data_IF_891147883064
#
_entry.id   IF_891147883064
#
_cell.length_a   1.000
_cell.length_b   1.000
_cell.length_c   1.000
_cell.angle_alpha   90.00
_cell.angle_beta   90.00
_cell.angle_gamma   90.00
#
_symmetry.space_group_name_H-M   'P 1'
#
loop_
_entity.id
_entity.type
_entity.pdbx_description
1 polymer ?
#
# COMPACT_ATOMS: atom_id res chain seq x y z
N UNK A 1 42.99 -16.43 -5.69
CA UNK A 1 42.87 -15.15 -6.53
C UNK A 1 42.24 -14.08 -5.56
N UNK A 2 42.93 -13.46 -5.59
CA UNK A 2 42.91 -12.30 -4.97
C UNK A 2 42.21 -11.26 -5.74
N UNK A 3 40.85 -10.63 -5.57
CA UNK A 3 40.22 -9.77 -5.66
C UNK A 3 41.01 -7.90 -5.80
N UNK A 4 41.16 -7.32 -6.59
CA UNK A 4 41.36 -5.85 -6.56
C UNK A 4 41.07 -5.33 -5.93
N UNK A 5 41.34 -4.74 -4.71
CA UNK A 5 41.03 -3.90 -3.94
C UNK A 5 41.99 -2.03 -4.34
N UNK A 6 41.05 -1.30 -4.48
CA UNK A 6 41.62 0.24 -4.99
C UNK A 6 41.82 0.64 -6.63
N UNK A 7 41.06 -0.63 -7.17
CA UNK A 7 40.86 -0.25 -8.60
C UNK A 7 39.74 0.20 -9.14
N UNK A 8 39.56 0.78 -10.33
CA UNK A 8 37.77 1.20 -10.84
C UNK A 8 38.09 0.12 -11.89
N UNK A 9 36.95 -0.86 -11.09
CA UNK A 9 36.35 -1.98 -12.28
C UNK A 9 35.27 -2.04 -12.69
N UNK A 10 35.22 -2.36 -14.07
CA UNK A 10 33.26 -2.39 -14.67
C UNK A 10 32.62 -3.58 -13.98
N UNK A 11 31.52 -3.00 -13.36
CA UNK A 11 30.45 -3.82 -12.96
C UNK A 11 30.08 -5.40 -13.45
N UNK A 12 29.75 -5.83 -12.44
CA UNK A 12 29.59 -7.34 -12.83
C UNK A 12 28.39 -7.79 -13.78
N UNK A 13 27.12 -6.93 -13.06
CA UNK A 13 26.16 -6.83 -13.30
C UNK A 13 25.67 -6.49 -15.00
N UNK A 14 26.40 -5.22 -15.18
CA UNK A 14 26.15 -4.47 -16.78
C UNK A 14 25.89 -5.21 -17.54
N UNK A 15 26.28 -6.56 -17.80
CA UNK A 15 26.22 -7.39 -19.49
C UNK A 15 24.71 -7.84 -19.03
N UNK A 16 24.40 -8.31 -18.09
CA UNK A 16 22.87 -8.88 -18.08
C UNK A 16 22.00 -7.90 -17.63
N UNK A 17 22.00 -6.97 -17.50
CA UNK A 17 20.98 -5.62 -17.71
C UNK A 17 20.89 -4.94 -18.40
N UNK A 18 22.34 -4.49 -18.89
CA UNK A 18 21.95 -3.76 -20.62
C UNK A 18 21.65 -4.41 -21.62
N UNK A 19 21.41 -6.00 -21.65
CA UNK A 19 21.32 -6.91 -23.03
C UNK A 19 19.57 -7.15 -22.76
N UNK A 20 19.14 -6.74 -21.55
CA UNK A 20 17.67 -7.18 -21.30
C UNK A 20 17.39 -8.26 -20.82
N UNK A 21 18.71 -9.30 -20.19
CA UNK A 21 18.82 -10.79 -19.60
C UNK A 21 18.75 -10.76 -18.17
N UNK A 22 18.90 -9.08 -17.49
CA UNK A 22 18.33 -9.10 -16.36
C UNK A 22 16.76 -9.71 -15.43
N UNK A 23 16.77 -10.03 -14.60
CA UNK A 23 15.25 -11.15 -14.28
C UNK A 23 14.72 -10.05 -13.02
N UNK A 24 13.55 -9.10 -12.93
CA UNK A 24 13.00 -8.47 -12.27
C UNK A 24 12.24 -9.60 -11.18
N UNK A 25 10.92 -8.69 -10.88
CA UNK A 25 10.02 -9.85 -9.65
C UNK A 25 9.00 -9.71 -11.07
N UNK A 26 8.17 -8.78 -11.99
CA UNK A 26 7.86 -8.68 -12.94
C UNK A 26 7.75 -9.79 -14.14
N UNK A 27 9.39 -10.44 -14.40
CA UNK A 27 9.67 -11.16 -14.98
C UNK A 27 9.37 -12.45 -14.95
N UNK A 28 8.67 -13.08 -13.34
CA UNK A 28 8.55 -14.32 -13.39
C UNK A 28 7.11 -14.88 -13.51
N UNK A 29 7.41 -16.07 -14.84
CA UNK A 29 6.34 -17.10 -14.70
C UNK A 29 6.02 -18.06 -14.00
N UNK A 30 4.86 -18.51 -13.87
CA UNK A 30 5.07 -19.18 -12.72
C UNK A 30 3.33 -19.60 -13.52
N UNK A 31 2.81 -21.37 -13.21
CA UNK A 31 1.50 -22.02 -13.73
C UNK A 31 0.92 -21.81 -12.29
N UNK A 32 -0.48 -21.49 -12.93
CA UNK A 32 -1.56 -20.66 -12.17
C UNK A 32 -1.32 -18.94 -12.07
N UNK A 33 -0.34 -18.43 -12.09
CA UNK A 33 -0.04 -17.43 -11.63
C UNK A 33 -1.56 -15.75 -11.75
N UNK A 34 -1.33 -15.89 -10.84
CA UNK A 34 -2.81 -15.08 -10.83
C UNK A 34 -2.24 -13.36 -10.55
N UNK A 35 -2.90 -12.36 -10.95
CA UNK A 35 -2.77 -10.54 -11.04
C UNK A 35 -3.33 -10.02 -9.62
N UNK A 36 -3.10 -9.32 -9.59
CA UNK A 36 -3.81 -8.85 -8.00
C UNK A 36 -3.82 -6.74 -8.41
N UNK A 37 -5.21 -6.85 -8.37
CA UNK A 37 -5.35 -4.94 -8.50
C UNK A 37 -5.76 -4.49 -7.08
N UNK A 38 -4.93 -3.66 -6.77
CA UNK A 38 -5.97 -2.62 -5.29
C UNK A 38 -6.53 -1.43 -5.75
N UNK A 39 -7.52 -1.58 -5.26
CA UNK A 39 -8.61 -0.78 -5.41
C UNK A 39 -8.23 0.27 -4.22
N UNK A 40 -7.54 1.66 -4.16
CA UNK A 40 -7.61 2.50 -3.08
C UNK A 40 -8.57 3.30 -3.10
N UNK A 41 -9.03 3.69 -2.22
CA UNK A 41 -9.89 5.51 -1.68
C UNK A 41 -9.46 6.55 -2.66
N UNK A 42 -10.38 7.07 -3.26
CA UNK A 42 -10.24 8.43 -3.45
C UNK A 42 -9.76 9.45 -2.78
N UNK A 43 -10.16 9.97 -1.66
CA UNK A 43 -9.88 10.80 -0.03
C UNK A 43 -9.07 10.34 0.28
N UNK A 44 -8.36 11.25 0.95
CA UNK A 44 -7.30 11.93 1.64
C UNK A 44 -7.43 11.40 3.19
N UNK A 45 -9.01 10.67 3.20
CA UNK A 45 -9.38 10.67 4.90
C UNK A 45 -10.64 10.45 4.24
N UNK A 46 -11.44 9.37 4.77
CA UNK A 46 -12.95 8.99 4.76
C UNK A 46 -13.07 7.50 5.61
N UNK A 47 -14.35 7.75 6.00
CA UNK A 47 -14.70 6.15 6.35
C UNK A 47 -15.28 5.15 5.10
N UNK A 48 -15.29 4.36 4.95
CA UNK A 48 -15.61 3.61 4.72
C UNK A 48 -17.27 3.49 4.91
N UNK A 49 -18.24 3.40 3.76
CA UNK A 49 -19.76 3.22 4.33
C UNK A 49 -20.26 1.79 3.82
N UNK A 50 -19.76 1.58 2.57
CA UNK A 50 -20.17 0.20 2.09
C UNK A 50 -18.94 0.05 0.77
N UNK A 51 -18.75 -1.07 -0.03
CA UNK A 51 -18.14 -1.92 -0.54
C UNK A 51 -19.20 -2.86 -2.17
N UNK A 52 -19.22 -2.55 -2.79
CA UNK A 52 -19.76 -3.28 -3.80
C UNK A 52 -19.12 -4.14 -5.00
N UNK A 53 -19.07 -5.02 -4.56
CA UNK A 53 -17.45 -5.67 -5.24
C UNK A 53 -19.02 -6.67 -6.32
N UNK A 54 -20.30 -6.49 -6.53
CA UNK A 54 -21.27 -7.61 -7.18
C UNK A 54 -20.93 -7.47 -8.68
N UNK A 55 -20.60 -6.37 -9.13
CA UNK A 55 -20.30 -6.26 -10.59
C UNK A 55 -19.29 -6.88 -10.93
N UNK A 56 -17.73 -6.78 -10.18
CA UNK A 56 -16.42 -7.40 -10.30
C UNK A 56 -16.23 -8.93 -10.03
N UNK A 57 -17.17 -9.43 -9.32
CA UNK A 57 -17.20 -11.03 -8.79
C UNK A 57 -17.22 -11.75 -10.12
N UNK A 58 -18.84 -11.31 -10.95
CA UNK A 58 -19.46 -11.71 -11.94
C UNK A 58 -18.32 -11.77 -13.51
N UNK A 59 -17.39 -11.02 -13.15
CA UNK A 59 -16.47 -10.44 -14.69
C UNK A 59 -15.72 -12.24 -15.31
N UNK A 60 -15.43 -12.37 -16.17
CA UNK A 60 -15.16 -13.35 -16.87
C UNK A 60 -13.18 -12.86 -16.34
N UNK A 61 -12.51 -14.28 -15.58
CA UNK A 61 -11.07 -14.28 -15.00
C UNK A 61 -10.83 -13.24 -14.35
N UNK A 62 -11.69 -12.75 -12.97
CA UNK A 62 -11.65 -12.57 -11.96
C UNK A 62 -11.75 -13.71 -10.75
N UNK A 63 -11.15 -13.96 -9.93
CA UNK A 63 -10.82 -15.27 -9.32
C UNK A 63 -11.38 -14.75 -7.96
N UNK A 64 -10.92 -13.29 -7.44
CA UNK A 64 -11.83 -12.87 -5.78
C UNK A 64 -11.78 -11.55 -5.77
N UNK A 65 -12.71 -11.29 -5.16
CA UNK A 65 -12.22 -9.67 -4.72
C UNK A 65 -12.67 -9.88 -2.90
N UNK A 66 -10.99 -9.12 -2.02
CA UNK A 66 -11.20 -9.70 -1.21
C UNK A 66 -11.07 -8.34 -0.04
N UNK A 67 -11.31 -8.08 0.75
CA UNK A 67 -11.57 -7.07 1.87
C UNK A 67 -11.23 -7.10 3.17
N UNK A 68 -11.09 -6.46 3.61
CA UNK A 68 -9.98 -7.04 5.44
C UNK A 68 -11.22 -8.03 5.81
N UNK A 69 -12.52 -7.96 5.59
CA UNK A 69 -13.84 -9.09 6.29
C UNK A 69 -12.81 -10.61 6.12
N UNK A 70 -12.31 -10.88 4.52
CA UNK A 70 -11.48 -11.77 3.94
C UNK A 70 -10.36 -12.09 4.76
N UNK A 71 -9.84 -11.32 4.95
CA UNK A 71 -7.99 -11.09 5.50
C UNK A 71 -7.90 -10.55 6.87
N UNK A 72 -8.30 -10.92 7.62
CA UNK A 72 -8.89 -10.53 8.96
C UNK A 72 -7.36 -10.47 9.88
N UNK A 73 -6.23 -11.06 9.35
CA UNK A 73 -4.53 -11.26 9.43
C UNK A 73 -4.10 -9.84 9.38
N UNK A 74 -4.94 -9.08 8.19
CA UNK A 74 -4.03 -7.65 7.55
C UNK A 74 -4.54 -6.82 8.05
N UNK A 75 -6.08 -6.59 9.38
CA UNK A 75 -6.14 -6.04 10.07
C UNK A 75 -5.86 -5.52 11.37
N UNK A 76 -3.95 -5.85 11.22
CA UNK A 76 -3.20 -5.15 12.05
C UNK A 76 -2.29 -4.20 11.69
N UNK A 77 -1.79 -3.28 12.66
CA UNK A 77 -1.02 -2.47 12.01
C UNK A 77 0.18 -2.79 11.56
N UNK A 78 0.84 -2.70 9.81
CA UNK A 78 1.91 -3.43 10.15
C UNK A 78 3.11 -2.46 10.61
N UNK A 79 3.90 -3.24 11.28
CA UNK A 79 5.21 -2.98 12.49
C UNK A 79 5.94 -1.66 11.89
N UNK A 80 6.76 -0.84 12.34
CA UNK A 80 7.71 0.44 11.61
C UNK A 80 8.91 -0.44 11.12
N UNK A 81 9.40 -0.52 9.98
CA UNK A 81 10.67 -0.76 10.22
C UNK A 81 11.97 -1.04 11.13
N UNK A 82 11.91 -0.49 11.61
CA UNK A 82 12.54 0.51 12.93
C UNK A 82 11.92 0.75 14.28
N UNK A 83 11.53 0.06 15.06
CA UNK A 83 10.94 0.07 16.42
C UNK A 83 11.82 1.24 17.05
N UNK A 84 10.52 2.03 18.29
CA UNK A 84 11.42 3.29 18.78
C UNK A 84 10.34 3.53 19.75
N UNK A 85 10.31 3.82 20.40
CA UNK A 85 8.74 4.62 21.63
C UNK A 85 9.08 5.49 21.76
N UNK A 86 9.69 6.37 20.72
CA UNK A 86 9.83 7.69 20.43
C UNK A 86 8.78 8.02 19.15
N UNK A 87 8.79 7.00 18.56
CA UNK A 87 7.82 6.74 17.45
C UNK A 87 6.33 6.96 18.06
N UNK A 88 5.68 8.16 17.44
CA UNK A 88 4.09 7.17 17.06
C UNK A 88 3.79 6.14 17.05
N UNK A 89 2.82 5.43 17.36
CA UNK A 89 2.49 3.97 16.87
C UNK A 89 1.90 4.10 15.43
N UNK A 90 2.42 3.33 14.27
CA UNK A 90 2.20 3.17 13.28
C UNK A 90 0.50 2.36 13.49
N UNK A 91 -0.04 2.84 12.81
CA UNK A 91 -2.14 2.39 13.15
C UNK A 91 -1.86 2.40 11.65
N UNK A 92 -1.29 2.22 10.54
CA UNK A 92 -1.76 1.81 9.09
C UNK A 92 -1.88 0.24 8.74
N UNK A 93 -2.99 -0.11 8.25
CA UNK A 93 -3.32 -2.02 8.25
C UNK A 93 -2.66 -2.22 6.67
N UNK A 94 -2.10 -3.37 6.62
CA UNK A 94 -1.84 -4.00 5.20
C UNK A 94 -3.14 -3.65 3.89
N UNK A 95 -4.18 -3.73 4.82
CA UNK A 95 -5.74 -3.51 3.71
C UNK A 95 -6.54 -2.44 4.54
N UNK A 96 -6.70 -1.76 3.68
CA UNK A 96 -7.99 -0.44 4.61
C UNK A 96 -9.38 -1.36 4.85
N UNK A 97 -9.15 -0.70 6.32
CA UNK A 97 -10.45 -1.50 7.21
C UNK A 97 -11.54 -0.55 7.11
N UNK A 98 -12.28 0.14 8.00
CA UNK A 98 -13.65 0.65 7.76
C UNK A 98 -13.53 2.45 7.14
N UNK A 99 -11.80 2.57 7.74
CA UNK A 99 -11.49 4.38 7.45
C UNK A 99 -9.71 3.88 6.70
N UNK A 100 -10.16 5.17 5.73
CA UNK A 100 -9.05 5.14 4.53
C UNK A 100 -8.68 6.42 4.53
N UNK A 101 -7.38 6.57 3.91
CA UNK A 101 -6.31 7.82 3.50
C UNK A 101 -5.59 7.64 2.10
N UNK A 102 -5.99 7.40 1.19
CA UNK A 102 -5.42 7.03 0.07
C UNK A 102 -6.29 7.71 -1.03
N UNK A 103 -5.13 7.73 -2.64
CA UNK A 103 -5.96 7.68 -3.81
C UNK A 103 -6.19 6.86 -4.94
N UNK A 104 -7.35 6.31 -5.91
CA UNK A 104 -7.41 5.29 -6.55
C UNK A 104 -8.59 5.13 -7.48
N UNK A 105 -8.91 4.09 -8.32
CA UNK A 105 -9.68 3.29 -9.13
C UNK A 105 -10.72 2.41 -9.07
N UNK A 106 -11.97 2.04 -9.75
CA UNK A 106 -12.56 0.91 -10.22
C UNK A 106 -13.28 0.07 -9.36
N UNK A 107 -13.70 -0.27 -8.24
CA UNK A 107 -14.56 -0.59 -7.73
C UNK A 107 -15.68 0.23 -6.69
N UNK A 108 -16.64 0.11 -6.71
CA UNK A 108 -17.64 0.64 -6.05
C UNK A 108 -18.01 0.83 -4.67
N UNK A 109 -17.08 2.14 -4.34
CA UNK A 109 -17.34 1.80 -2.37
C UNK A 109 -17.47 3.48 -2.42
N UNK A 110 -18.68 3.63 -1.15
CA UNK A 110 -18.80 4.26 -0.56
C UNK A 110 -18.29 5.12 0.60
N UNK A 111 -18.21 6.40 0.37
CA UNK A 111 -17.18 7.54 1.54
C UNK A 111 -18.26 8.17 2.32
N UNK A 112 -17.71 8.23 3.46
CA UNK A 112 -18.01 9.63 4.22
C UNK A 112 -16.61 10.26 4.40
N UNK A 113 -16.43 11.17 3.71
CA UNK A 113 -14.76 12.26 3.72
C UNK A 113 -15.17 12.87 5.00
N UNK A 114 -13.72 12.88 6.01
CA UNK A 114 -13.84 13.62 6.34
C UNK A 114 -12.61 14.53 6.64
N UNK A 115 -12.10 15.42 7.44
CA UNK A 115 -11.60 16.64 7.18
C UNK A 115 -9.87 16.16 7.36
N UNK A 116 -9.36 16.09 6.01
CA UNK A 116 -7.66 15.75 6.09
C UNK A 116 -7.01 16.87 6.71
N UNK A 117 -5.82 16.34 6.96
CA UNK A 117 -4.34 17.39 7.18
C UNK A 117 -3.44 17.21 6.23
N UNK A 118 -2.81 17.66 5.72
CA UNK A 118 -2.32 17.26 4.40
C UNK A 118 -0.85 18.31 4.42
N UNK A 119 -0.79 19.52 5.55
CA UNK A 119 0.33 19.73 5.70
C UNK A 119 0.98 20.02 7.08
N UNK A 120 2.06 19.71 7.55
CA UNK A 120 2.86 20.15 8.76
C UNK A 120 2.30 20.92 9.28
N UNK A 121 1.93 22.10 9.16
CA UNK A 121 1.29 23.58 9.40
C UNK A 121 0.05 23.41 9.85
N UNK A 122 -1.03 22.51 9.39
CA UNK A 122 -2.48 21.78 9.46
C UNK A 122 -2.50 21.15 10.61
N UNK A 123 -1.26 20.19 10.44
CA UNK A 123 -0.78 19.16 11.43
C UNK A 123 -0.71 19.82 13.25
N UNK A 124 0.28 20.86 12.83
CA UNK A 124 0.57 21.84 14.47
C UNK A 124 -0.58 22.47 14.75
N UNK A 125 -1.82 22.82 13.83
CA UNK A 125 -3.03 23.62 14.36
C UNK A 125 -3.60 22.88 14.91
N UNK A 126 -3.97 21.66 14.17
CA UNK A 126 -4.98 20.32 15.11
C UNK A 126 -4.59 19.98 16.03
N UNK A 127 -3.23 20.08 16.27
CA UNK A 127 -2.25 19.05 17.75
C UNK A 127 -3.07 20.22 18.74
N UNK A 128 -3.11 21.44 18.88
CA UNK A 128 -3.48 22.76 19.45
C UNK A 128 -4.53 22.42 19.96
N UNK A 129 -5.87 21.94 19.40
CA UNK A 129 -7.22 21.64 19.78
C UNK A 129 -7.05 20.49 20.92
N UNK A 130 -7.93 20.71 22.25
CA UNK A 130 -8.41 19.97 23.01
C UNK A 130 -9.34 18.60 22.30
N UNK A 131 -8.82 17.33 23.44
CA UNK A 131 -9.62 16.15 23.12
C UNK A 131 -11.19 16.16 23.11
N UNK A 132 -12.01 16.13 22.04
CA UNK A 132 -13.27 15.98 22.03
C UNK A 132 -14.01 16.84 21.46
N UNK A 133 -13.40 17.38 20.18
CA UNK A 133 -14.30 18.70 19.85
C UNK A 133 -14.89 18.24 18.02
N UNK A 134 -14.86 17.09 17.73
CA UNK A 134 -15.12 15.95 16.58
C UNK A 134 -16.21 15.30 16.81
#
# INVERSE_FOLDING_TARGET
>A
MTAPIGLSVKRREDRRLLTGRGRYVDDVRLSHLCHAAIVRSPHAHARIVDVDARRATVLPGVVAVLTIADLPECAAAVPPLVASPRFRRYVQPAIAGPKVRHAADAVDVRYAVLPAVASLWEALRSAQRPPGSR
#
